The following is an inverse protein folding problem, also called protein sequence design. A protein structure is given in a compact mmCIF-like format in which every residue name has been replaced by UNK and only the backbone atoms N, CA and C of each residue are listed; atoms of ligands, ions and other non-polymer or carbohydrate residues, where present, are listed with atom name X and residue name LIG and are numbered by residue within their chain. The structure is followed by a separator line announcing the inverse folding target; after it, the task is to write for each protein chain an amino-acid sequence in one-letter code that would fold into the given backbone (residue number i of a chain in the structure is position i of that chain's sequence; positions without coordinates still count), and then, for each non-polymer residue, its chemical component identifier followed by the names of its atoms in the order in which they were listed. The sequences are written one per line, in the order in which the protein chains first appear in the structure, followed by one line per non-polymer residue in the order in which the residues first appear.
data_IF_635201792346
#
_entry.id   IF_635201792346
#
_cell.length_a   1.000
_cell.length_b   1.000
_cell.length_c   1.000
_cell.angle_alpha   90.00
_cell.angle_beta   90.00
_cell.angle_gamma   90.00
#
_symmetry.space_group_name_H-M   'P 1'
#
loop_
_entity.id
_entity.type
_entity.pdbx_description
1 polymer ?
#
# COMPACT_ATOMS: atom_id res chain seq x y z
N UNK A 1 18.29 7.77 -1.48
CA UNK A 1 16.76 8.67 -1.22
C UNK A 1 16.56 9.58 -2.25
N UNK A 2 14.81 9.49 -3.57
CA UNK A 2 15.43 10.57 -4.29
C UNK A 2 14.96 11.79 -3.63
N UNK A 3 14.52 13.01 -4.11
CA UNK A 3 14.71 14.27 -3.88
C UNK A 3 13.41 14.80 -4.88
N UNK A 4 12.13 15.50 -4.70
CA UNK A 4 11.64 15.86 -5.57
C UNK A 4 11.13 17.35 -5.44
N UNK A 5 11.63 18.55 -6.13
CA UNK A 5 11.63 19.96 -5.46
C UNK A 5 12.43 20.51 -4.09
N UNK A 6 12.86 19.33 -3.13
CA UNK A 6 13.37 19.23 -1.90
C UNK A 6 12.83 18.03 -0.78
N UNK A 7 11.81 17.82 -1.10
CA UNK A 7 10.47 16.82 -0.58
C UNK A 7 11.27 15.73 -1.11
N UNK A 8 11.43 14.50 0.29
CA UNK A 8 11.50 13.01 -0.30
C UNK A 8 10.17 12.68 -1.23
N UNK A 9 10.79 11.80 -2.29
CA UNK A 9 10.36 11.33 -3.70
C UNK A 9 9.95 9.84 -2.56
N UNK A 10 7.93 9.95 -3.12
CA UNK A 10 7.43 8.49 -2.53
C UNK A 10 8.24 7.36 -3.34
N UNK A 11 8.45 6.29 -2.95
CA UNK A 11 9.24 5.44 -2.66
C UNK A 11 8.66 3.62 -2.97
N UNK A 12 6.92 3.87 -2.69
CA UNK A 12 6.49 2.60 -2.57
C UNK A 12 5.26 2.69 -3.84
N UNK A 13 5.08 1.74 -4.12
CA UNK A 13 3.04 1.73 -4.73
C UNK A 13 2.15 1.82 -3.58
N UNK A 14 1.62 3.00 -4.41
CA UNK A 14 0.15 3.50 -4.18
C UNK A 14 -1.05 2.14 -3.35
N UNK A 15 -0.86 1.32 -4.71
CA UNK A 15 -2.23 -0.01 -4.63
C UNK A 15 -1.24 -0.81 -4.14
N UNK A 16 -0.46 -0.74 -3.42
CA UNK A 16 -0.07 -1.78 -2.28
C UNK A 16 -0.31 -1.47 -0.58
N UNK A 17 -0.72 0.46 -0.57
CA UNK A 17 -1.60 0.50 0.63
C UNK A 17 -2.86 0.05 0.31
N UNK A 18 -3.40 0.64 -1.15
CA UNK A 18 -4.92 -0.01 -1.37
C UNK A 18 -5.10 -1.46 -0.96
N UNK A 19 -4.21 -2.63 -1.03
CA UNK A 19 -4.42 -3.61 -0.97
C UNK A 19 -4.52 -3.72 0.55
N UNK A 20 -3.67 -3.45 1.48
CA UNK A 20 -3.28 -3.64 2.85
C UNK A 20 -4.85 -2.76 3.56
N UNK A 21 -5.25 -1.57 2.77
CA UNK A 21 -6.43 -1.46 3.83
C UNK A 21 -7.88 -2.46 3.36
N UNK A 22 -8.02 -2.54 2.07
CA UNK A 22 -8.45 -3.46 1.45
C UNK A 22 -9.08 -4.47 2.36
N UNK A 23 -7.61 -5.52 1.97
CA UNK A 23 -7.89 -7.06 2.25
C UNK A 23 -7.51 -7.25 4.25
N UNK A 24 -6.81 -6.24 4.64
CA UNK A 24 -6.26 -6.54 6.37
C UNK A 24 -7.61 -5.39 7.44
N UNK A 25 -7.89 -4.33 6.84
CA UNK A 25 -9.26 -3.54 7.94
C UNK A 25 -10.42 -3.99 7.16
N UNK A 26 -10.93 -3.97 6.01
CA UNK A 26 -12.16 -3.91 5.17
C UNK A 26 -13.05 -5.62 4.90
N UNK A 27 -11.48 -6.42 5.10
CA UNK A 27 -12.08 -7.63 4.80
C UNK A 27 -12.46 -7.83 3.28
N UNK A 28 -11.82 -7.06 2.39
CA UNK A 28 -12.71 -7.33 1.14
C UNK A 28 -10.97 -7.52 -0.13
N UNK A 29 -11.33 -8.44 -0.93
CA UNK A 29 -10.66 -8.79 -2.00
C UNK A 29 -10.12 -7.88 -2.85
N UNK A 30 -8.83 -7.19 -3.00
CA UNK A 30 -8.14 -6.16 -3.91
C UNK A 30 -7.82 -6.06 -5.15
N UNK A 31 -7.43 -7.63 -5.45
CA UNK A 31 -7.30 -7.90 -6.72
C UNK A 31 -7.76 -7.23 -7.97
N UNK A 32 -9.01 -7.35 -8.37
CA UNK A 32 -10.35 -6.95 -8.63
C UNK A 32 -10.51 -5.19 -9.07
N UNK A 33 -10.02 -4.71 -7.65
CA UNK A 33 -10.21 -3.20 -7.49
C UNK A 33 -8.89 -2.50 -8.01
N UNK A 34 -7.58 -3.28 -7.60
CA UNK A 34 -6.85 -2.58 -7.82
C UNK A 34 -5.76 -2.96 -8.90
N UNK A 35 -6.68 -3.69 -9.78
CA UNK A 35 -6.27 -4.35 -11.10
C UNK A 35 -5.04 -4.85 -11.28
N UNK A 36 -4.72 -6.07 -10.05
CA UNK A 36 -3.53 -6.44 -10.02
C UNK A 36 -2.78 -7.56 -8.95
N UNK A 37 -2.18 -7.70 -8.65
CA UNK A 37 -1.16 -8.37 -7.28
C UNK A 37 -0.21 -6.88 -7.06
N UNK A 38 -0.23 -6.80 -5.80
CA UNK A 38 1.03 -5.80 -5.27
C UNK A 38 1.39 -6.04 -4.06
N UNK A 39 2.32 -5.75 -3.73
CA UNK A 39 3.45 -5.70 -2.75
C UNK A 39 2.47 -5.09 -1.41
N UNK A 40 2.11 -5.59 -0.26
CA UNK A 40 1.79 -5.33 0.63
C UNK A 40 2.80 -4.37 1.60
N UNK A 41 2.51 -2.96 1.55
CA UNK A 41 3.46 -2.23 2.61
C UNK A 41 3.58 -2.29 4.12
N UNK A 42 2.42 -3.05 4.36
CA UNK A 42 1.76 -3.38 5.47
C UNK A 42 2.47 -2.28 6.77
N UNK A 43 1.85 -1.22 6.78
CA UNK A 43 1.30 0.45 7.21
C UNK A 43 1.38 0.38 8.76
N UNK A 44 0.46 -1.35 8.98
CA UNK A 44 -0.36 -0.49 10.27
C UNK A 44 0.49 -2.49 10.84
N UNK A 45 1.24 -2.26 12.23
CA UNK A 45 1.82 -3.41 12.32
C UNK A 45 0.71 -3.82 13.97
N UNK A 46 -0.08 -4.46 13.38
CA UNK A 46 -1.43 -5.48 14.64
C UNK A 46 -0.43 -6.38 15.26
N UNK A 47 -0.01 -5.97 16.48
CA UNK A 47 1.00 -6.81 18.24
C UNK A 47 -0.27 -7.04 18.37
N UNK A 48 -0.48 -9.05 18.02
CA UNK A 48 -1.33 -9.73 19.05
C UNK A 48 -0.92 -9.89 20.46
#
# INVERSE_FOLDING_TARGET
MKLVEGDLAFNNDFRGLYTDILEDWLDVKARDIVNGVYEKVRPFSFSA
#
